data_IF_605932375374
#
_entry.id   IF_605932375374
#
_cell.length_a   1.000
_cell.length_b   1.000
_cell.length_c   1.000
_cell.angle_alpha   90.00
_cell.angle_beta   90.00
_cell.angle_gamma   90.00
#
_symmetry.space_group_name_H-M   'P 1'
#
loop_
_entity.id
_entity.type
_entity.pdbx_description
1 polymer ?
#
# COMPACT_ATOMS: atom_id res chain seq x y z
N UNK A 1 -5.20 4.97 12.78
CA UNK A 1 -6.33 3.36 11.97
C UNK A 1 -6.48 2.23 13.10
N UNK A 2 -6.92 2.00 14.32
CA UNK A 2 -6.64 1.43 15.20
C UNK A 2 -6.89 0.09 14.96
N UNK A 3 -8.41 0.10 14.12
CA UNK A 3 -7.94 -1.44 13.24
C UNK A 3 -7.00 -2.31 12.81
N UNK A 4 -6.01 -1.61 12.07
CA UNK A 4 -4.55 -2.05 10.92
C UNK A 4 -3.50 -2.25 12.33
N UNK A 5 -3.71 -1.33 13.24
CA UNK A 5 -3.05 -1.31 14.60
C UNK A 5 -3.17 -2.68 15.21
N UNK A 6 -4.72 -3.43 15.85
CA UNK A 6 -4.81 -4.01 16.03
C UNK A 6 -4.24 -4.94 15.50
N UNK A 7 -4.97 -5.44 14.01
CA UNK A 7 -4.52 -6.41 13.11
C UNK A 7 -3.33 -6.67 13.14
N UNK A 8 -2.08 -5.62 12.61
CA UNK A 8 -0.38 -6.28 13.13
C UNK A 8 -0.19 -6.75 14.44
N UNK A 9 -0.96 -6.21 15.64
CA UNK A 9 -0.27 -7.02 16.74
C UNK A 9 -0.99 -8.38 17.17
N UNK A 10 -2.45 -8.64 16.31
CA UNK A 10 -2.89 -10.30 16.28
C UNK A 10 -1.68 -11.27 15.67
N UNK A 11 -1.45 -10.32 14.43
CA UNK A 11 -0.85 -11.54 13.62
C UNK A 11 0.51 -11.35 13.73
N UNK A 12 1.03 -10.36 14.43
CA UNK A 12 2.32 -10.36 15.08
C UNK A 12 2.46 -11.74 16.10
N UNK A 13 1.32 -11.51 17.08
CA UNK A 13 1.17 -12.66 18.10
C UNK A 13 0.65 -13.84 17.92
N UNK A 14 0.26 -14.08 16.60
CA UNK A 14 0.21 -15.47 16.07
C UNK A 14 1.31 -15.79 15.54
N UNK A 15 2.57 -15.48 14.96
CA UNK A 15 3.71 -16.18 14.65
C UNK A 15 4.58 -17.25 15.29
N UNK A 16 3.39 -18.07 16.64
CA UNK A 16 4.38 -19.06 17.25
C UNK A 16 4.73 -19.80 16.16
N UNK A 17 6.40 -19.98 16.51
CA UNK A 17 6.98 -21.09 16.17
C UNK A 17 8.05 -20.30 15.12
N UNK A 18 8.29 -19.30 15.05
CA UNK A 18 9.30 -18.22 14.12
C UNK A 18 10.14 -17.57 14.94
N UNK A 19 11.59 -17.40 14.71
CA UNK A 19 12.38 -16.92 15.67
C UNK A 19 11.52 -15.10 15.57
N UNK A 20 11.55 -15.06 16.95
CA UNK A 20 11.15 -13.36 16.97
C UNK A 20 11.89 -12.51 16.04
N UNK A 21 11.13 -11.41 15.31
CA UNK A 21 11.07 -10.28 14.13
C UNK A 21 12.75 -9.86 14.85
N UNK A 22 13.85 -9.23 14.29
CA UNK A 22 14.41 -8.21 14.57
C UNK A 22 13.88 -6.49 14.92
N UNK A 23 13.72 -5.84 16.03
CA UNK A 23 13.56 -4.38 16.18
C UNK A 23 12.95 -3.79 14.79
N UNK A 24 14.13 -3.92 13.75
CA UNK A 24 14.05 -3.44 12.76
C UNK A 24 13.16 -3.39 11.35
N UNK A 25 12.75 -4.94 11.43
CA UNK A 25 12.36 -5.67 10.70
C UNK A 25 10.43 -5.58 10.80
N UNK A 26 10.25 -5.44 12.56
CA UNK A 26 8.80 -5.17 12.85
C UNK A 26 8.13 -4.34 12.17
N UNK A 27 8.39 -3.25 11.98
CA UNK A 27 8.05 -1.83 11.58
C UNK A 27 7.85 -1.92 10.03
N UNK A 28 8.51 -3.09 9.29
CA UNK A 28 8.23 -2.91 7.90
C UNK A 28 7.41 -3.88 7.53
N UNK A 29 7.04 -5.07 8.47
CA UNK A 29 6.39 -5.92 8.57
C UNK A 29 4.49 -5.62 8.37
N UNK A 30 4.89 -4.32 10.09
CA UNK A 30 3.53 -3.98 9.70
C UNK A 30 2.92 -2.49 9.00
N UNK A 31 3.93 -2.20 8.09
CA UNK A 31 3.98 -1.84 7.26
C UNK A 31 3.44 -2.20 5.76
N UNK A 32 4.10 -3.03 5.34
CA UNK A 32 3.55 -3.95 4.60
C UNK A 32 2.30 -5.13 4.44
N UNK A 33 1.97 -4.87 5.85
CA UNK A 33 0.54 -5.48 5.81
C UNK A 33 -0.37 -4.22 5.50
N UNK A 34 -0.10 -2.86 6.47
CA UNK A 34 -1.16 -2.13 6.44
C UNK A 34 -1.15 -1.96 4.62
N UNK A 35 -0.34 -1.90 3.41
CA UNK A 35 0.02 -1.11 2.54
C UNK A 35 -0.72 -2.76 1.48
N UNK A 36 -0.80 -3.90 1.49
CA UNK A 36 -1.43 -4.52 1.52
C UNK A 36 -3.24 -5.10 1.48
N UNK A 37 -3.32 -4.91 2.76
CA UNK A 37 -5.05 -4.78 3.40
C UNK A 37 -5.85 -3.40 2.40
N UNK A 38 -5.06 -2.33 2.73
CA UNK A 38 -5.57 -0.91 2.11
C UNK A 38 -5.48 -1.50 0.30
N UNK A 39 -5.01 -1.26 0.11
CA UNK A 39 -4.62 -1.86 -1.62
C UNK A 39 -6.30 -2.39 -2.02
N UNK A 40 -6.43 -3.75 -1.66
CA UNK A 40 -7.25 -4.98 -1.24
C UNK A 40 -8.79 -4.26 -1.05
N UNK A 41 -8.78 -3.71 -0.17
CA UNK A 41 -10.03 -2.47 0.46
C UNK A 41 -10.37 -1.41 -0.66
N UNK A 42 -9.14 -0.40 -1.07
CA UNK A 42 -9.80 0.22 -2.23
C UNK A 42 -9.94 -0.25 -3.52
N UNK A 43 -9.21 -1.64 -3.53
CA UNK A 43 -10.11 -2.44 -4.93
C UNK A 43 -11.52 -2.40 -5.09
N UNK A 44 -11.34 -3.64 -3.58
CA UNK A 44 -12.76 -3.65 -3.31
C UNK A 44 -14.36 -3.00 -3.81
N UNK A 45 -13.68 -1.60 -2.79
CA UNK A 45 -14.65 -0.45 -2.70
C UNK A 45 -14.90 0.28 -3.93
N UNK A 46 -13.49 0.24 -4.98
CA UNK A 46 -14.23 0.64 -6.26
C UNK A 46 -14.26 -0.46 -7.32
N UNK A 47 -14.41 -1.52 -7.34
CA UNK A 47 -15.48 -2.34 -7.52
C UNK A 47 -15.15 -3.90 -7.26
N UNK A 48 -16.25 -4.73 -6.68
CA UNK A 48 -16.06 -5.55 -5.45
C UNK A 48 -15.74 -7.23 -6.54
N UNK A 49 -15.29 -7.23 -8.11
CA UNK A 49 -15.25 -7.94 -8.83
C UNK A 49 -13.91 -7.86 -8.97
N UNK A 50 -13.00 -6.65 -8.67
CA UNK A 50 -11.49 -6.27 -9.05
C UNK A 50 -10.88 -7.31 -8.02
N UNK A 51 -9.67 -8.24 -9.12
CA UNK A 51 -8.52 -8.36 -8.49
C UNK A 51 -7.06 -7.41 -8.47
N UNK A 52 -6.43 -7.99 -7.29
CA UNK A 52 -4.87 -7.18 -7.19
C UNK A 52 -3.86 -7.76 -7.38
N UNK A 53 -3.29 -7.61 -8.83
CA UNK A 53 -2.10 -8.04 -8.78
C UNK A 53 -1.12 -8.00 -7.89
N UNK A 54 -0.90 -8.85 -7.55
CA UNK A 54 0.39 -8.27 -5.88
C UNK A 54 1.77 -9.45 -6.45
N UNK A 55 3.20 -8.75 -6.70
CA UNK A 55 4.02 -9.73 -7.08
C UNK A 55 5.20 -9.56 -6.15
N UNK A 56 4.81 -11.01 -5.82
CA UNK A 56 6.15 -10.97 -4.43
C UNK A 56 7.25 -11.70 -4.48
N UNK A 57 7.77 -11.68 -6.07
CA UNK A 57 9.16 -12.27 -6.23
C UNK A 57 10.04 -11.14 -5.52
N UNK A 58 11.45 -11.50 -5.17
CA UNK A 58 12.32 -10.75 -4.46
C UNK A 58 13.06 -10.14 -5.13
N UNK A 59 13.33 -9.97 -6.21
CA UNK A 59 14.68 -9.11 -7.17
C UNK A 59 12.93 -8.10 -7.51
N UNK A 60 12.17 -8.22 -8.23
CA UNK A 60 11.35 -6.86 -8.10
C UNK A 60 10.79 -6.60 -7.11
N UNK A 61 10.42 -6.61 -5.78
CA UNK A 61 10.28 -6.24 -4.47
C UNK A 61 11.50 -5.35 -3.88
N UNK A 62 12.66 -6.01 -4.43
CA UNK A 62 14.25 -5.32 -4.14
C UNK A 62 14.28 -4.42 -5.18
N UNK A 63 13.83 -4.01 -6.28
CA UNK A 63 14.31 -3.17 -7.25
C UNK A 63 13.45 -1.99 -6.89
N UNK A 64 11.92 -2.51 -6.29
CA UNK A 64 10.92 -1.56 -6.01
C UNK A 64 11.35 -0.34 -4.56
N UNK A 65 12.22 -1.38 -3.55
CA UNK A 65 12.62 -0.87 -2.35
C UNK A 65 13.88 0.25 -2.32
N UNK A 66 14.55 -0.50 -3.89
CA UNK A 66 15.54 0.88 -4.15
C UNK A 66 15.08 2.26 -4.65
N UNK A 67 13.91 1.94 -5.53
CA UNK A 67 13.39 2.76 -6.12
C UNK A 67 12.80 4.02 -5.80
N UNK A 68 13.31 5.52 -6.72
CA UNK A 68 12.44 6.27 -6.18
C UNK A 68 11.08 6.53 -6.30
N UNK A 69 10.30 5.52 -7.36
CA UNK A 69 9.23 5.29 -7.40
C UNK A 69 8.44 4.54 -6.62
N UNK A 70 9.29 3.67 -5.54
CA UNK A 70 8.49 2.46 -4.62
C UNK A 70 8.50 2.80 -2.82
N UNK A 71 7.76 1.90 -2.07
CA UNK A 71 7.79 2.18 -1.54
C UNK A 71 9.08 1.90 0.07
N UNK A 72 9.82 3.20 0.71
CA UNK A 72 11.04 2.36 1.09
C UNK A 72 10.51 1.77 2.38
N UNK A 73 9.64 1.34 3.12
CA UNK A 73 9.45 0.40 3.97
C UNK A 73 9.02 -1.27 3.27
N UNK A 74 8.83 -1.37 1.67
CA UNK A 74 9.07 -2.77 1.37
C UNK A 74 10.67 -3.11 1.60
N UNK A 75 10.84 -4.11 2.08
CA UNK A 75 11.77 -5.46 2.50
C UNK A 75 10.41 -6.69 1.64
N UNK A 76 11.61 -7.17 0.83
CA UNK A 76 11.36 -8.43 0.25
C UNK A 76 11.01 -9.59 1.47
N UNK A 77 11.97 -9.20 2.42
CA UNK A 77 11.30 -10.72 3.47
C UNK A 77 10.10 -10.47 3.88
N UNK A 78 9.51 -9.05 4.45
CA UNK A 78 8.84 -8.60 5.14
C UNK A 78 7.68 -8.56 4.52
N UNK A 79 7.73 -8.15 3.35
CA UNK A 79 6.59 -8.30 2.45
C UNK A 79 5.89 -9.73 1.98
N UNK A 80 6.76 -10.48 1.95
CA UNK A 80 6.24 -11.62 1.96
C UNK A 80 6.10 -12.32 2.84
N UNK A 81 6.73 -11.99 4.12
CA UNK A 81 6.10 -13.05 5.62
C UNK A 81 4.86 -12.26 6.16
N UNK A 82 4.26 -10.34 5.56
CA UNK A 82 3.31 -10.09 5.61
C UNK A 82 2.07 -11.00 4.58
N UNK A 83 2.45 -11.43 2.99
CA UNK A 83 1.77 -11.66 2.84
C UNK A 83 1.15 -13.32 2.76
N UNK A 84 2.06 -14.23 3.53
CA UNK A 84 1.98 -15.39 3.78
C UNK A 84 1.26 -15.39 5.50
N UNK A 85 1.22 -14.58 6.28
CA UNK A 85 0.68 -13.89 7.67
C UNK A 85 -0.87 -13.67 7.08
N UNK A 86 -1.08 -12.94 6.04
CA UNK A 86 -2.67 -12.65 5.84
C UNK A 86 -3.37 -13.70 4.69
N UNK A 87 -2.63 -14.54 4.53
CA UNK A 87 -3.27 -15.99 4.05
C UNK A 87 -3.86 -16.83 4.92
N UNK A 88 -2.73 -17.24 5.20
CA UNK A 88 -3.12 -18.65 6.48
C UNK A 88 -4.01 -17.78 7.79
N UNK A 89 -4.43 -16.69 7.69
CA UNK A 89 -5.06 -16.46 8.54
C UNK A 89 -6.71 -16.22 8.10
N UNK A 90 -6.94 -16.02 6.44
CA UNK A 90 -7.83 -16.31 5.93
C UNK A 90 -8.23 -14.64 5.43
N UNK A 91 -7.70 -13.90 5.53
CA UNK A 91 -7.99 -12.48 6.05
C UNK A 91 -7.94 -11.73 3.86
N UNK A 92 -7.09 -12.89 3.29
CA UNK A 92 -6.68 -12.70 1.62
C UNK A 92 -7.15 -14.07 1.32
N UNK A 93 -6.96 -14.34 -0.36
CA UNK A 93 -7.64 -15.29 -1.32
C UNK A 93 -6.64 -14.90 -2.48
N UNK A 94 -5.71 -16.01 -2.63
CA UNK A 94 -5.32 -15.82 -3.78
C UNK A 94 -6.41 -15.97 -5.19
N UNK A 95 -6.75 -15.40 -6.09
CA UNK A 95 -7.76 -15.32 -7.01
C UNK A 95 -7.43 -15.97 -8.31
N UNK A 96 -6.18 -15.42 -8.42
CA UNK A 96 -5.65 -16.34 -9.42
C UNK A 96 -4.16 -16.16 -9.88
N UNK A 97 -3.30 -17.94 -9.71
CA UNK A 97 -2.52 -17.81 -9.76
C UNK A 97 -0.96 -17.31 -10.52
N UNK A 98 -0.06 -17.07 -10.10
CA UNK A 98 1.12 -16.50 -10.87
C UNK A 98 1.18 -17.56 -12.12
N UNK A 99 1.71 -16.81 -13.34
CA UNK A 99 1.72 -17.68 -14.71
C UNK A 99 3.25 -17.27 -15.51
N UNK A 100 3.88 -17.84 -15.99
CA UNK A 100 4.74 -17.17 -17.08
C UNK A 100 5.23 -18.00 -18.22
N UNK A 101 5.47 -17.07 -19.18
CA UNK A 101 5.67 -17.68 -20.91
C UNK A 101 6.67 -17.09 -21.32
N UNK A 102 7.80 -17.91 -21.15
CA UNK A 102 9.16 -17.70 -21.83
C UNK A 102 9.29 -17.02 -23.44
N UNK A 103 8.40 -18.22 -23.71
CA UNK A 103 8.71 -18.05 -25.45
C UNK A 103 7.89 -16.94 -25.98
N UNK A 104 6.62 -16.63 -25.46
CA UNK A 104 6.11 -15.13 -25.72
C UNK A 104 6.46 -14.37 -24.95
N UNK A 105 7.31 -14.39 -24.36
CA UNK A 105 7.34 -13.48 -23.56
C UNK A 105 6.69 -12.80 -22.54
N UNK A 106 5.41 -13.12 -21.76
CA UNK A 106 4.30 -13.33 -21.33
C UNK A 106 4.43 -13.66 -19.93
N UNK A 107 4.44 -12.50 -18.69
CA UNK A 107 4.65 -12.92 -17.41
C UNK A 107 3.16 -12.65 -16.55
N UNK A 108 2.67 -13.23 -15.79
CA UNK A 108 1.72 -12.71 -14.76
C UNK A 108 1.61 -13.15 -13.79
N UNK A 109 1.45 -12.14 -12.88
CA UNK A 109 1.40 -11.77 -11.37
C UNK A 109 0.56 -12.32 -10.80
N UNK A 110 0.57 -13.40 -9.87
CA UNK A 110 -0.32 -13.69 -8.82
C UNK A 110 -1.42 -12.27 -8.52
N UNK A 111 -2.45 -12.94 -8.31
CA UNK A 111 -4.03 -11.89 -7.94
C UNK A 111 -4.85 -12.35 -6.91
N UNK A 112 -4.97 -11.76 -5.89
CA UNK A 112 -5.45 -11.68 -4.60
C UNK A 112 -6.26 -10.31 -4.27
N UNK A 113 -7.47 -11.20 -3.50
CA UNK A 113 -8.79 -10.26 -3.13
C UNK A 113 -8.50 -10.51 -1.58
N UNK A 114 -9.54 -9.53 -0.76
CA UNK A 114 -9.82 -9.19 0.39
C UNK A 114 -10.90 -10.20 0.66
N UNK A 115 -10.88 -10.89 1.53
CA UNK A 115 -12.06 -11.54 2.54
C UNK A 115 -12.90 -10.97 3.31
N UNK A 116 -14.49 -11.24 2.62
CA UNK A 116 -15.43 -10.86 3.66
C UNK A 116 -15.22 -10.53 4.94
N UNK A 117 -14.40 -11.38 5.79
CA UNK A 117 -13.82 -11.35 7.22
C UNK A 117 -13.20 -9.37 7.29
N UNK A 118 -12.14 -9.61 6.44
CA UNK A 118 -11.23 -8.81 6.50
C UNK A 118 -11.72 -7.06 6.13
N UNK A 119 -12.73 -7.10 5.33
CA UNK A 119 -14.19 -6.04 4.68
C UNK A 119 -14.86 -5.38 6.29
N UNK A 120 -15.58 -7.14 6.98
CA UNK A 120 -16.34 -6.27 8.05
C UNK A 120 -15.20 -5.71 8.74
N UNK A 121 -14.57 -6.56 9.42
CA UNK A 121 -12.93 -5.83 10.13
C UNK A 121 -12.96 -4.11 9.96
N UNK A 122 -12.77 -4.05 8.63
CA UNK A 122 -12.85 -2.18 8.39
C UNK A 122 -13.45 -1.57 8.36
N UNK A 123 -15.09 -1.90 7.67
CA UNK A 123 -15.91 -1.19 8.04
C UNK A 123 -16.66 -0.95 9.07
N UNK A 124 -16.44 -1.60 10.02
CA UNK A 124 -16.69 -1.82 11.73
C UNK A 124 -16.20 -0.44 12.11
N UNK A 125 -15.00 -0.19 12.05
CA UNK A 125 -13.60 0.82 12.33
C UNK A 125 -14.30 2.48 11.07
N UNK A 126 -15.65 2.40 10.70
CA UNK A 126 -15.75 2.70 9.36
C UNK A 126 -14.75 4.18 8.72
N UNK A 127 -14.15 2.92 8.50
CA UNK A 127 -12.74 3.27 7.48
C UNK A 127 -13.36 4.08 6.05
N UNK A 128 -13.30 4.91 5.32
CA UNK A 128 -13.56 5.33 4.20
C UNK A 128 -12.44 5.63 3.23
N UNK A 129 -12.35 5.18 1.85
CA UNK A 129 -11.84 5.45 0.95
C UNK A 129 -11.13 6.70 0.42
N UNK A 130 -12.02 7.74 1.01
CA UNK A 130 -11.86 8.90 0.90
C UNK A 130 -10.58 9.72 1.75
N UNK A 131 -10.32 8.61 2.85
CA UNK A 131 -9.47 8.74 4.13
C UNK A 131 -8.26 8.45 3.80
N UNK A 132 -8.18 7.56 2.75
CA UNK A 132 -7.01 6.68 2.47
C UNK A 132 -6.30 8.22 1.12
N UNK A 133 -5.35 8.24 2.28
CA UNK A 133 -3.89 9.94 1.53
C UNK A 133 -2.61 8.74 1.24
N UNK A 134 -2.21 9.26 0.33
CA UNK A 134 -0.62 9.24 -0.31
C UNK A 134 0.04 9.35 0.88
N UNK A 135 1.30 8.40 1.52
CA UNK A 135 2.03 9.07 1.92
C UNK A 135 2.65 10.06 1.78
N UNK A 136 2.90 10.78 2.21
CA UNK A 136 3.83 12.46 2.53
C UNK A 136 5.46 12.24 1.64
N UNK A 137 6.11 11.57 1.59
CA UNK A 137 7.11 11.37 1.07
C UNK A 137 7.21 10.32 -0.09
N UNK A 138 5.82 10.17 -0.40
CA UNK A 138 5.78 9.23 -1.82
C UNK A 138 6.02 10.27 -2.92
N UNK A 139 6.98 9.87 -3.89
CA UNK A 139 6.89 10.51 -5.30
C UNK A 139 6.02 10.97 -5.99
N UNK A 140 6.06 12.60 -6.47
CA UNK A 140 4.59 12.74 -6.75
C UNK A 140 5.20 13.00 -8.44
N UNK A 141 6.37 13.31 -8.39
CA UNK A 141 6.10 13.00 -10.00
C UNK A 141 6.90 11.99 -11.12
N UNK A 142 6.66 11.33 -11.98
CA UNK A 142 6.60 10.37 -12.42
C UNK A 142 6.89 10.00 -13.76
N UNK A 143 8.52 10.13 -14.27
CA UNK A 143 8.70 10.25 -15.40
C UNK A 143 8.52 8.84 -16.21
N UNK A 144 7.87 8.91 -17.44
CA UNK A 144 7.92 7.73 -18.02
C UNK A 144 8.33 8.09 -19.60
N UNK A 145 8.96 6.93 -20.05
CA UNK A 145 9.80 6.67 -21.40
C UNK A 145 8.46 6.66 -22.31
N UNK A 146 9.05 6.53 -23.92
CA UNK A 146 7.83 6.81 -24.78
C UNK A 146 7.23 5.15 -24.65
N UNK A 147 7.38 4.23 -24.07
CA UNK A 147 6.39 2.98 -23.97
C UNK A 147 5.87 3.67 -22.77
N UNK A 148 5.52 4.40 -22.18
CA UNK A 148 5.29 5.01 -20.50
C UNK A 148 5.60 3.95 -19.50
N UNK A 149 6.58 3.22 -19.62
CA UNK A 149 7.25 2.85 -18.34
C UNK A 149 7.72 3.92 -17.79
N UNK A 150 8.12 3.66 -16.23
CA UNK A 150 8.36 4.33 -15.41
C UNK A 150 9.98 4.37 -15.53
N UNK A 151 10.95 5.43 -15.27
CA UNK A 151 12.46 5.32 -15.82
C UNK A 151 12.39 6.43 -14.72
N UNK A 152 13.88 6.48 -13.88
CA UNK A 152 14.27 7.23 -12.86
C UNK A 152 15.17 8.46 -13.68
N UNK A 153 14.88 9.53 -12.96
CA UNK A 153 15.17 10.79 -13.69
C UNK A 153 16.57 11.20 -11.78
N UNK A 154 17.67 11.52 -12.35
CA UNK A 154 18.91 11.67 -11.64
C UNK A 154 18.42 12.76 -10.91
N UNK A 155 19.32 13.83 -10.17
CA UNK A 155 19.12 14.76 -9.51
C UNK A 155 19.40 16.17 -10.70
N UNK A 156 17.66 16.29 -11.30
CA UNK A 156 17.68 17.41 -12.18
C UNK A 156 16.65 18.12 -11.37
N UNK A 157 17.40 19.77 -11.81
CA UNK A 157 17.18 21.07 -10.39
C UNK A 157 15.50 21.34 -11.09
N UNK A 158 15.30 21.13 -12.81
CA UNK A 158 13.57 21.08 -12.59
C UNK A 158 13.00 20.27 -12.01
N UNK A 159 13.34 19.11 -11.94
CA UNK A 159 12.45 18.45 -10.89
C UNK A 159 12.25 18.07 -9.60
N UNK A 160 13.68 18.68 -9.22
CA UNK A 160 13.43 19.32 -7.60
C UNK A 160 12.62 20.29 -7.28
N UNK A 161 13.05 21.83 -7.99
CA UNK A 161 11.85 22.43 -7.90
C UNK A 161 10.03 22.42 -8.18
N UNK A 162 10.03 21.41 -9.24
CA UNK A 162 8.70 20.65 -9.65
C UNK A 162 8.56 20.17 -8.23
N UNK A 163 8.94 19.55 -7.51
CA UNK A 163 8.80 18.47 -6.37
C UNK A 163 8.30 19.57 -5.16
N UNK A 164 9.43 20.86 -5.07
CA UNK A 164 8.63 21.80 -3.56
C UNK A 164 7.37 22.37 -3.89
N UNK A 165 7.40 22.72 -5.06
CA UNK A 165 6.43 23.39 -5.45
C UNK A 165 4.96 22.43 -5.14
N UNK A 166 5.07 21.03 -5.63
CA UNK A 166 4.06 20.32 -5.47
C UNK A 166 3.67 19.17 -3.85
N UNK A 167 4.93 20.13 -2.94
CA UNK A 167 5.14 20.07 -1.76
C UNK A 167 4.14 21.29 -1.08
N UNK A 168 4.40 22.20 -1.46
CA UNK A 168 3.60 23.22 -1.09
C UNK A 168 2.58 23.62 -1.26
N UNK A 169 1.80 22.95 -2.66
CA UNK A 169 0.36 23.15 -2.97
C UNK A 169 -0.09 21.68 -2.54
N UNK A 170 0.33 20.99 -1.96
CA UNK A 170 -0.53 19.52 -1.10
C UNK A 170 -0.89 20.08 0.23
N UNK A 171 0.43 20.97 0.70
CA UNK A 171 0.75 21.17 1.69
C UNK A 171 -0.56 22.55 2.11
N UNK A 172 -1.33 22.89 1.59
CA UNK A 172 -2.02 24.37 1.29
C UNK A 172 -3.52 23.60 1.20
N UNK A 173 -3.56 22.65 0.02
CA UNK A 173 -4.79 21.93 -0.46
C UNK A 173 -5.43 21.07 1.29
N UNK A 174 -3.98 20.83 1.78
CA UNK A 174 -4.42 19.93 3.45
C UNK A 174 -5.15 20.80 4.31
N UNK A 175 -4.45 22.08 5.07
CA UNK A 175 -5.04 23.14 5.46
C UNK A 175 -6.11 23.34 5.05
N UNK A 176 -6.50 23.87 3.78
CA UNK A 176 -7.72 24.23 3.25
C UNK A 176 -8.55 23.39 3.92
N UNK A 177 -8.61 21.75 2.94
CA UNK A 177 -9.37 20.63 3.65
C UNK A 177 -9.95 20.28 4.71
N UNK A 178 -9.05 20.90 5.77
CA UNK A 178 -9.17 20.90 7.28
C UNK A 178 -10.01 22.11 7.77
N UNK A 179 -9.75 23.32 7.61
CA UNK A 179 -10.70 24.33 8.09
C UNK A 179 -12.43 24.17 7.49
N UNK A 180 -12.57 23.83 6.00
CA UNK A 180 -13.81 23.39 5.91
C UNK A 180 -14.57 21.72 6.97
N UNK A 181 -13.57 21.11 7.24
CA UNK A 181 -14.24 19.67 8.11
C UNK A 181 -14.30 20.39 8.88
N UNK A 182 -13.51 21.60 9.47
CA UNK A 182 -14.01 22.17 11.19
C UNK A 182 -15.10 23.08 11.03
N UNK A 183 -15.05 23.58 9.98
CA UNK A 183 -16.78 24.62 10.11
C UNK A 183 -18.12 23.65 9.58
N UNK A 184 -17.64 22.70 8.91
CA UNK A 184 -18.79 21.41 8.23
C UNK A 184 -19.66 21.06 9.75
N UNK A 185 -18.49 20.48 10.78
CA UNK A 185 -18.94 20.03 11.93
C UNK A 185 -19.67 20.55 13.04
N UNK A 186 -19.23 22.17 12.90
CA UNK A 186 -19.74 23.40 13.25
C UNK A 186 -21.37 23.29 13.28
N UNK A 187 -21.51 23.14 12.10
CA UNK A 187 -23.54 23.50 11.39
C UNK A 187 -23.89 22.42 11.42
N UNK A 188 -23.72 21.29 12.33
CA UNK A 188 -24.74 20.10 12.47
C UNK A 188 -25.22 19.86 14.12
N UNK A 189 -24.79 21.00 14.82
CA UNK A 189 -25.21 21.43 16.46
C UNK A 189 -26.21 22.34 16.60
N UNK A 190 -26.92 22.54 15.66
CA UNK A 190 -27.70 24.04 15.45
C UNK A 190 -28.93 23.61 14.57
#
# INVERSE_FOLDING_TARGET
MAYLDGLCADLTARETGKRKRRRDAQPLFEAAIKAIVLDLYRAHKSDPTLEVGIGTGTTALQRKSKSRYGASFISARTFIDAMEALQSEGLIVLSTTHWDDPEKKRSRVARYMATPSLLCGIDRVGASVVDLRRHKNAEGIRLKDRDKRLVEYGDDAFANAARDRLRIINHMLKSIGQTWRVQTSNWRHT
#
